data_IF_697205757049
#
_entry.id   IF_697205757049
#
_cell.length_a   1.000
_cell.length_b   1.000
_cell.length_c   1.000
_cell.angle_alpha   90.00
_cell.angle_beta   90.00
_cell.angle_gamma   90.00
#
_symmetry.space_group_name_H-M   'P 1'
#
loop_
_entity.id
_entity.type
_entity.pdbx_description
1 polymer ?
#
# COMPACT_ATOMS: atom_id res chain seq x y z
N UNK A 1 9.76 11.57 26.74
CA UNK A 1 8.90 12.61 26.08
C UNK A 1 9.35 11.84 24.56
N UNK A 2 8.79 10.57 24.15
CA UNK A 2 9.24 10.16 22.87
C UNK A 2 8.54 10.84 21.91
N UNK A 3 8.50 11.56 21.11
CA UNK A 3 8.46 12.01 20.08
C UNK A 3 7.78 10.70 19.05
N UNK A 4 6.79 10.74 18.68
CA UNK A 4 6.16 9.67 17.36
C UNK A 4 7.36 9.96 16.22
N UNK A 5 8.12 9.17 16.08
CA UNK A 5 8.97 9.63 14.56
C UNK A 5 8.36 8.83 13.68
N UNK A 6 6.88 10.02 13.01
CA UNK A 6 6.25 9.68 11.51
C UNK A 6 7.16 9.83 10.59
N UNK A 7 7.13 8.01 9.52
CA UNK A 7 7.06 8.21 8.92
C UNK A 7 7.02 8.77 7.39
N UNK A 8 8.05 9.18 6.63
CA UNK A 8 7.37 10.16 5.22
C UNK A 8 6.47 9.28 4.32
N UNK A 9 6.76 8.31 4.27
CA UNK A 9 5.17 7.68 3.80
C UNK A 9 5.00 6.19 4.24
N UNK A 10 3.66 6.60 4.90
CA UNK A 10 2.64 4.87 4.97
C UNK A 10 2.31 4.61 3.60
N UNK A 11 2.54 2.95 3.58
CA UNK A 11 2.43 2.52 2.24
C UNK A 11 2.25 1.04 2.90
N UNK A 12 0.81 0.74 1.92
CA UNK A 12 -0.65 0.14 2.45
C UNK A 12 -0.11 -1.42 1.17
N UNK A 13 0.31 -2.17 1.47
CA UNK A 13 0.83 -3.42 0.72
C UNK A 13 0.11 -4.48 0.68
N UNK A 14 -0.55 -5.18 -0.82
CA UNK A 14 -0.95 -6.25 -0.54
C UNK A 14 -0.38 -7.17 -1.69
N UNK A 15 0.22 -8.60 -1.53
CA UNK A 15 0.81 -8.95 -2.33
C UNK A 15 -0.29 -9.51 -3.33
N UNK A 16 -1.65 -9.61 -3.53
CA UNK A 16 -2.51 -10.20 -4.71
C UNK A 16 -2.46 -8.56 -5.66
N UNK A 17 -2.47 -7.62 -5.10
CA UNK A 17 -2.39 -6.48 -5.94
C UNK A 17 -1.24 -6.06 -7.00
N UNK A 18 -1.67 -6.01 -8.25
CA UNK A 18 -0.58 -6.18 -9.29
C UNK A 18 0.06 -4.73 -9.01
N UNK A 19 -1.13 -3.69 -8.88
CA UNK A 19 -0.82 -2.17 -9.08
C UNK A 19 0.49 -1.69 -7.59
N UNK A 20 -0.21 -2.48 -6.38
CA UNK A 20 0.88 -2.21 -4.97
C UNK A 20 1.84 -2.78 -5.26
N UNK A 21 2.06 -3.95 -5.96
CA UNK A 21 3.46 -4.62 -6.35
C UNK A 21 4.78 -3.86 -7.25
N UNK A 22 3.77 -3.10 -8.46
CA UNK A 22 4.37 -2.03 -9.14
C UNK A 22 4.70 -0.79 -8.44
N UNK A 23 4.20 -0.33 -7.87
CA UNK A 23 4.46 0.81 -6.78
C UNK A 23 5.35 0.47 -5.80
N UNK A 24 5.36 -0.62 -5.48
CA UNK A 24 6.41 -0.90 -3.89
C UNK A 24 7.77 -0.76 -4.81
N UNK A 25 7.78 -1.46 -5.96
CA UNK A 25 9.17 -1.62 -6.76
C UNK A 25 10.01 -0.24 -6.76
N UNK A 26 8.88 1.32 -7.31
CA UNK A 26 9.24 2.21 -8.33
C UNK A 26 9.47 3.08 -6.12
N UNK A 27 8.37 2.69 -5.15
CA UNK A 27 8.35 3.20 -3.59
C UNK A 27 10.03 3.31 -3.27
N UNK A 28 10.78 2.02 -3.06
CA UNK A 28 11.58 2.14 -2.82
C UNK A 28 13.21 2.27 -3.36
N UNK A 29 12.98 2.77 -5.24
CA UNK A 29 13.73 3.61 -5.95
C UNK A 29 14.18 4.96 -5.29
N UNK A 30 12.39 5.19 -5.21
CA UNK A 30 11.86 6.83 -4.71
C UNK A 30 12.78 7.18 -3.20
N UNK A 31 12.47 6.40 -2.43
CA UNK A 31 12.78 6.39 -1.16
C UNK A 31 14.74 6.06 -1.10
N UNK A 32 15.26 5.08 -1.76
CA UNK A 32 16.98 5.37 -1.78
C UNK A 32 17.53 6.92 -2.59
N UNK A 33 16.65 7.43 -3.41
CA UNK A 33 16.79 8.37 -4.29
C UNK A 33 16.73 9.73 -3.65
N UNK A 34 15.85 9.55 -2.40
CA UNK A 34 15.05 11.12 -1.78
C UNK A 34 15.68 10.85 -0.41
N UNK A 35 15.95 9.80 0.33
CA UNK A 35 16.16 9.78 1.34
C UNK A 35 14.97 9.75 2.69
N UNK A 36 13.83 9.00 1.64
CA UNK A 36 12.45 9.06 2.45
C UNK A 36 12.28 7.96 3.26
N UNK A 37 12.02 8.08 4.94
CA UNK A 37 11.64 6.86 5.66
C UNK A 37 9.93 6.43 4.61
N UNK A 38 9.63 4.83 4.51
CA UNK A 38 8.81 4.13 4.23
C UNK A 38 7.89 2.94 5.57
N UNK A 39 7.20 3.35 5.92
CA UNK A 39 6.51 2.64 6.83
C UNK A 39 5.49 1.69 6.13
N UNK A 40 5.78 0.20 6.16
CA UNK A 40 5.60 -0.97 5.71
C UNK A 40 3.69 -1.18 6.13
N UNK A 41 2.65 -1.30 5.58
CA UNK A 41 1.67 -2.00 6.42
C UNK A 41 0.91 -2.59 5.11
N UNK A 42 0.68 -4.32 5.98
CA UNK A 42 0.39 -5.34 5.39
C UNK A 42 -1.11 -5.34 5.29
N UNK A 43 -1.82 -5.36 4.12
CA UNK A 43 -2.94 -5.51 4.03
C UNK A 43 -3.45 -6.92 2.98
N UNK A 44 -4.70 -7.11 3.48
CA UNK A 44 -5.70 -7.63 1.66
C UNK A 44 -6.63 -7.20 1.50
N UNK A 45 -6.83 -7.26 0.29
CA UNK A 45 -8.09 -6.66 -0.23
C UNK A 45 -9.14 -7.24 -0.45
N UNK A 46 -9.23 -8.71 -0.48
CA UNK A 46 -10.25 -9.58 -0.18
C UNK A 46 -10.97 -9.50 1.27
N UNK A 47 -10.12 -9.18 1.85
CA UNK A 47 -10.83 -9.06 3.87
C UNK A 47 -11.24 -7.32 3.10
N UNK A 48 -10.58 -6.25 2.83
CA UNK A 48 -11.09 -5.25 3.01
C UNK A 48 -12.24 -4.83 2.09
N UNK A 49 -12.51 -5.40 0.91
CA UNK A 49 -13.92 -5.57 -0.16
C UNK A 49 -14.91 -6.90 0.43
N UNK A 50 -14.49 -7.39 1.57
CA UNK A 50 -15.36 -8.30 1.60
C UNK A 50 -17.02 -8.47 1.44
N UNK A 51 -17.27 -6.90 1.68
CA UNK A 51 -19.00 -6.41 1.59
C UNK A 51 -19.52 -6.05 0.09
N UNK A 52 -18.28 -5.94 -0.72
CA UNK A 52 -18.46 -5.49 -2.04
C UNK A 52 -18.25 -6.69 -3.08
N UNK A 53 -19.66 -6.27 -3.83
CA UNK A 53 -20.32 -7.38 -4.94
C UNK A 53 -19.53 -6.42 -6.02
N UNK A 54 -18.71 -6.56 -7.18
CA UNK A 54 -18.05 -6.56 -7.68
C UNK A 54 -18.71 -7.05 -9.21
N UNK A 55 -19.40 -7.95 -9.43
CA UNK A 55 -20.44 -8.50 -10.54
C UNK A 55 -21.49 -7.32 -10.53
N UNK A 56 -22.25 -6.99 -9.31
CA UNK A 56 -22.92 -5.70 -9.56
C UNK A 56 -22.59 -4.38 -9.69
N UNK A 57 -21.34 -4.12 -9.06
CA UNK A 57 -21.38 -2.95 -9.34
C UNK A 57 -20.49 -2.95 -10.95
N UNK A 58 -19.73 -3.66 -11.36
CA UNK A 58 -19.03 -3.60 -12.43
C UNK A 58 -19.45 -4.44 -13.43
N UNK A 59 -20.75 -4.46 -14.20
CA UNK A 59 -20.78 -5.45 -15.29
C UNK A 59 -20.58 -5.33 -16.24
N UNK A 60 -20.50 -6.84 -17.34
CA UNK A 60 -19.28 -6.59 -18.49
C UNK A 60 -20.04 -5.92 -19.54
#
# INVERSE_FOLDING_TARGET
>A
MISEVRADVEFFWDPICPFAWQTSNWLRRVADLRGLTVEWRLITLSILNEERDYDAEFPE
#
